data_IF_801624025278
#
_entry.id   IF_801624025278
#
_cell.length_a   1.000
_cell.length_b   1.000
_cell.length_c   1.000
_cell.angle_alpha   90.00
_cell.angle_beta   90.00
_cell.angle_gamma   90.00
#
_symmetry.space_group_name_H-M   'P 1'
#
loop_
_entity.id
_entity.type
_entity.pdbx_description
1 polymer ?
#
# COMPACT_ATOMS: atom_id res chain seq x y z
N UNK A 1 14.40 10.57 -17.48
CA UNK A 1 14.82 10.30 -16.24
C UNK A 1 13.83 9.22 -15.81
N UNK A 2 13.42 8.24 -15.81
CA UNK A 2 12.85 7.49 -15.10
C UNK A 2 14.23 6.96 -15.04
N UNK A 3 14.39 7.04 -13.17
CA UNK A 3 15.52 5.99 -12.28
C UNK A 3 14.69 4.32 -12.52
N UNK A 4 15.06 3.91 -13.36
CA UNK A 4 15.07 2.25 -13.22
C UNK A 4 14.57 2.00 -11.13
N UNK A 5 13.39 1.67 -11.24
CA UNK A 5 13.44 1.21 -9.93
C UNK A 5 14.32 0.18 -9.66
N UNK A 6 15.72 0.41 -9.01
CA UNK A 6 15.90 -0.28 -8.31
C UNK A 6 15.64 -1.40 -7.17
N UNK A 7 16.13 -2.81 -7.22
CA UNK A 7 15.50 -4.20 -6.69
C UNK A 7 15.76 -3.37 -4.92
N UNK A 8 14.59 -2.69 -4.52
CA UNK A 8 14.44 -2.32 -2.99
C UNK A 8 14.18 -3.96 -2.45
N UNK A 9 15.21 -4.35 -1.72
CA UNK A 9 14.85 -5.18 -0.69
C UNK A 9 13.53 -4.85 0.39
N UNK A 10 11.86 -5.05 -0.09
CA UNK A 10 10.91 -5.12 0.55
C UNK A 10 11.50 -5.98 1.73
N UNK A 11 10.69 -5.57 2.84
CA UNK A 11 10.73 -6.69 3.78
C UNK A 11 9.61 -7.46 3.58
N UNK A 12 9.30 -8.63 3.07
CA UNK A 12 8.33 -9.10 2.87
C UNK A 12 8.07 -10.22 4.78
N UNK A 13 6.37 -10.47 4.58
CA UNK A 13 6.28 -11.30 5.56
C UNK A 13 4.99 -12.13 5.40
N UNK A 14 4.92 -13.58 5.80
CA UNK A 14 3.82 -14.53 5.28
C UNK A 14 2.63 -13.69 6.21
N UNK A 15 1.66 -13.60 5.38
CA UNK A 15 0.29 -13.06 6.26
C UNK A 15 -0.58 -14.12 6.81
N UNK A 16 -0.42 -14.62 8.07
CA UNK A 16 -0.88 -15.64 8.75
C UNK A 16 -0.69 -16.92 8.20
N UNK A 17 -1.96 -17.52 8.02
CA UNK A 17 -2.07 -18.84 7.09
C UNK A 17 -2.33 -19.07 6.01
N UNK A 18 -2.38 -17.83 5.22
CA UNK A 18 -2.73 -17.79 3.95
C UNK A 18 -1.64 -18.16 2.92
N UNK A 19 -0.92 -18.09 2.71
CA UNK A 19 0.44 -18.29 2.10
C UNK A 19 0.71 -17.26 1.07
N UNK A 20 -0.09 -16.03 1.69
CA UNK A 20 0.68 -14.96 0.74
C UNK A 20 2.07 -14.31 1.55
N UNK A 21 2.82 -13.65 0.84
CA UNK A 21 3.79 -12.47 1.11
C UNK A 21 3.47 -11.54 0.85
N UNK A 22 3.28 -10.69 1.90
CA UNK A 22 3.42 -9.04 1.45
C UNK A 22 4.18 -7.83 2.22
N UNK A 23 4.13 -6.73 1.79
CA UNK A 23 5.16 -5.89 2.77
C UNK A 23 4.83 -6.21 4.26
N UNK A 24 5.85 -6.13 5.00
CA UNK A 24 5.47 -5.59 6.45
C UNK A 24 5.24 -5.12 6.98
N UNK A 25 4.95 -3.72 6.59
CA UNK A 25 4.60 -2.88 6.45
C UNK A 25 3.01 -2.67 6.02
N UNK A 26 2.30 -2.69 6.14
CA UNK A 26 0.64 -2.39 5.35
C UNK A 26 0.62 -0.66 5.53
N UNK A 27 -1.06 -0.19 4.49
CA UNK A 27 -1.32 0.28 4.48
C UNK A 27 -2.63 0.80 5.03
N UNK A 28 -2.94 1.46 6.14
CA UNK A 28 -4.51 2.15 6.52
C UNK A 28 -5.10 2.91 5.74
N UNK A 29 -6.33 2.63 5.37
CA UNK A 29 -6.84 3.77 4.56
C UNK A 29 -7.77 4.66 5.22
N UNK A 30 -8.41 4.66 6.76
CA UNK A 30 -9.11 5.13 7.90
C UNK A 30 -8.49 6.92 7.44
N UNK A 31 -8.29 7.49 7.13
CA UNK A 31 -7.56 8.84 6.48
C UNK A 31 -7.68 9.28 5.48
N UNK A 32 -7.67 8.31 4.57
CA UNK A 32 -7.96 8.53 3.06
C UNK A 32 -8.72 9.38 2.24
N UNK A 33 -10.28 9.10 3.33
CA UNK A 33 -11.13 9.74 2.43
C UNK A 33 -11.67 11.38 2.97
N UNK A 34 -10.26 11.64 4.06
CA UNK A 34 -10.25 13.09 4.08
C UNK A 34 -9.74 13.92 2.85
N UNK A 35 -9.21 13.59 2.14
CA UNK A 35 -8.74 14.41 0.59
C UNK A 35 -9.51 14.05 -0.20
N UNK A 36 -9.45 14.55 -1.78
CA UNK A 36 -10.02 13.92 -2.96
C UNK A 36 -9.65 13.26 -3.29
N UNK A 37 -10.86 12.79 -4.09
CA UNK A 37 -10.63 11.09 -4.88
C UNK A 37 -9.34 11.18 -5.64
N UNK A 38 -9.19 12.37 -6.24
CA UNK A 38 -7.70 11.87 -6.90
C UNK A 38 -6.26 12.31 -5.95
N UNK A 39 -6.37 13.20 -4.95
CA UNK A 39 -5.01 12.63 -4.04
C UNK A 39 -5.50 10.57 -3.48
N UNK A 40 -6.00 10.79 -3.26
CA UNK A 40 -6.83 9.66 -2.96
C UNK A 40 -6.24 8.59 -3.47
N UNK A 41 -6.36 8.18 -4.96
CA UNK A 41 -5.74 7.81 -6.07
C UNK A 41 -4.56 7.76 -6.49
N UNK A 42 -3.76 8.97 -6.10
CA UNK A 42 -2.14 9.18 -6.56
C UNK A 42 -1.76 8.78 -5.26
N UNK A 43 -1.73 9.12 -3.40
CA UNK A 43 -1.24 7.99 -2.58
C UNK A 43 -1.17 6.62 -2.64
N UNK A 44 -2.35 5.71 -2.87
CA UNK A 44 -2.61 4.56 -3.25
C UNK A 44 -1.57 3.99 -4.50
N UNK A 45 -1.49 5.07 -5.52
CA UNK A 45 -0.29 4.71 -6.47
C UNK A 45 1.52 4.71 -6.51
N UNK A 46 1.40 5.86 -5.32
CA UNK A 46 2.55 6.37 -4.68
C UNK A 46 2.92 5.05 -3.65
N UNK A 47 2.23 4.46 -2.62
CA UNK A 47 2.52 3.28 -1.62
C UNK A 47 2.69 2.30 -2.59
N UNK A 48 1.82 2.12 -3.51
CA UNK A 48 2.15 0.77 -4.23
C UNK A 48 3.32 0.89 -4.94
N UNK A 49 3.96 1.86 -5.68
CA UNK A 49 5.05 1.82 -6.25
C UNK A 49 6.38 1.98 -5.48
N UNK A 50 5.96 1.59 -4.13
CA UNK A 50 6.86 2.11 -3.44
C UNK A 50 7.00 0.59 -2.38
N UNK A 51 6.33 -0.06 -2.46
CA UNK A 51 6.33 -1.83 -2.58
C UNK A 51 5.54 -2.47 -1.58
N UNK A 52 4.43 -1.60 -1.16
CA UNK A 52 3.42 -1.30 -0.54
C UNK A 52 2.21 -2.52 -1.25
N UNK A 53 1.90 -3.65 -0.88
CA UNK A 53 0.88 -4.50 -1.63
C UNK A 53 -0.34 -5.24 -0.70
N UNK A 54 0.00 -4.73 0.58
CA UNK A 54 -0.99 -4.66 2.05
C UNK A 54 -2.08 -3.12 1.97
N UNK A 55 -2.93 -3.39 1.55
CA UNK A 55 -3.83 -2.27 1.96
C UNK A 55 -5.52 -2.62 3.10
N UNK A 56 -5.36 -1.96 3.73
CA UNK A 56 -6.35 -1.94 5.21
C UNK A 56 -7.55 -1.08 4.92
N UNK A 57 -8.67 -1.80 4.83
CA UNK A 57 -10.15 -1.22 4.23
C UNK A 57 -11.07 -1.77 4.81
N UNK A 58 -12.48 -0.92 5.03
CA UNK A 58 -13.32 -1.27 5.99
C UNK A 58 -14.67 -0.40 5.19
N UNK A 59 -15.75 -1.39 5.31
CA UNK A 59 -17.14 -0.78 4.59
C UNK A 59 -17.14 0.87 5.45
N UNK A 60 -17.01 1.02 6.65
CA UNK A 60 -17.08 1.84 7.55
C UNK A 60 -16.38 2.79 7.75
N UNK A 61 -15.00 3.25 6.87
CA UNK A 61 -14.44 4.07 6.64
C UNK A 61 -15.14 5.19 5.78
N UNK A 62 -15.49 6.04 6.62
CA UNK A 62 -16.83 7.05 6.23
C UNK A 62 -15.66 8.30 6.48
#
# INVERSE_FOLDING_TARGET
MEKSMENRDIFKVRLGRTGLEVCGTGFGALPIQRVSTAEAVRLLQKAYANGIDFFDTARGYS
#
